data_IF_593531822967
#
_entry.id   IF_593531822967
#
_cell.length_a   1.000
_cell.length_b   1.000
_cell.length_c   1.000
_cell.angle_alpha   90.00
_cell.angle_beta   90.00
_cell.angle_gamma   90.00
#
_symmetry.space_group_name_H-M   'P 1'
#
loop_
_entity.id
_entity.type
_entity.pdbx_description
1 polymer ?
#
# COMPACT_ATOMS: atom_id res chain seq x y z
N UNK A 1 13.22 -23.70 -1.55
CA UNK A 1 12.66 -23.24 -0.78
C UNK A 1 12.22 -21.50 -0.64
N UNK A 2 11.05 -21.24 -1.17
CA UNK A 2 10.93 -19.97 -1.30
C UNK A 2 10.19 -20.07 0.08
N UNK A 3 10.67 -19.22 1.08
CA UNK A 3 10.30 -18.47 2.37
C UNK A 3 9.66 -16.97 1.66
N UNK A 4 8.26 -17.79 2.18
CA UNK A 4 7.12 -16.26 2.29
C UNK A 4 7.23 -15.35 3.34
N UNK A 5 7.45 -14.37 3.52
CA UNK A 5 7.43 -13.28 4.53
C UNK A 5 6.64 -12.33 4.70
N UNK A 6 6.16 -11.98 5.79
CA UNK A 6 5.13 -10.86 6.09
C UNK A 6 5.02 -9.75 5.53
N UNK A 7 4.09 -9.46 5.50
CA UNK A 7 4.50 -7.86 4.97
C UNK A 7 2.84 -7.23 5.33
N UNK A 8 3.63 -5.72 5.75
CA UNK A 8 2.52 -4.95 6.44
C UNK A 8 2.48 -3.33 5.88
N UNK A 9 1.11 -3.23 5.67
CA UNK A 9 0.74 -2.53 4.84
C UNK A 9 0.19 -1.20 5.74
N UNK A 10 0.87 0.00 5.73
CA UNK A 10 0.19 0.94 6.16
C UNK A 10 -0.53 2.62 5.23
N UNK A 11 -1.91 2.77 5.33
CA UNK A 11 -1.95 3.58 4.69
C UNK A 11 -1.99 5.22 5.28
N UNK A 12 -0.58 5.79 4.72
CA UNK A 12 -0.62 7.53 4.97
C UNK A 12 -1.67 8.07 4.22
N UNK A 13 -2.15 9.24 4.76
CA UNK A 13 -3.28 10.21 4.68
C UNK A 13 -2.64 11.64 5.22
N UNK A 14 -3.14 12.18 4.77
CA UNK A 14 -2.46 13.89 4.97
C UNK A 14 -3.16 14.34 6.79
N UNK A 15 -4.10 13.38 7.20
CA UNK A 15 -4.31 13.57 8.14
C UNK A 15 -4.46 12.79 9.46
N UNK A 16 -3.11 11.66 9.13
CA UNK A 16 -2.47 11.02 9.30
C UNK A 16 -2.09 8.97 9.11
N UNK A 17 -1.38 8.18 9.69
CA UNK A 17 -1.09 7.39 9.53
C UNK A 17 -2.60 5.99 10.23
N UNK A 18 -2.87 5.58 8.93
CA UNK A 18 -3.87 3.98 9.38
C UNK A 18 -3.12 2.83 9.33
N UNK A 19 -2.47 2.55 10.86
CA UNK A 19 -1.79 1.32 10.47
C UNK A 19 -2.54 -0.06 10.51
N UNK A 20 -1.66 -0.95 9.85
CA UNK A 20 -2.23 -2.42 9.52
C UNK A 20 -3.58 -2.61 8.69
N UNK A 21 -3.61 -1.64 7.81
CA UNK A 21 -5.14 -1.76 6.55
C UNK A 21 -4.86 -3.12 6.13
N UNK A 22 -4.04 -3.32 5.79
CA UNK A 22 -3.76 -4.44 5.31
C UNK A 22 -2.40 -5.77 5.85
N UNK A 23 -2.35 -6.93 6.04
CA UNK A 23 -1.60 -7.42 6.43
C UNK A 23 -1.56 -8.79 5.44
N UNK A 24 -0.43 -9.74 4.49
CA UNK A 24 -0.29 -10.67 3.78
C UNK A 24 1.01 -10.96 3.63
N UNK A 25 0.90 -11.87 3.48
CA UNK A 25 2.59 -13.12 2.99
C UNK A 25 2.70 -13.25 1.43
N UNK A 26 3.51 -12.65 0.97
CA UNK A 26 4.42 -12.64 -0.31
C UNK A 26 5.66 -13.38 -0.35
N UNK A 27 5.79 -13.83 -1.34
CA UNK A 27 7.37 -14.64 -1.75
C UNK A 27 8.33 -13.85 -2.00
N UNK A 28 7.74 -12.29 -2.40
CA UNK A 28 8.45 -10.90 -2.27
C UNK A 28 8.11 -10.02 -2.22
N UNK A 29 9.13 -8.95 -1.68
CA UNK A 29 8.78 -7.46 -1.75
C UNK A 29 8.06 -6.57 -3.22
N UNK A 30 8.48 -7.28 -3.93
CA UNK A 30 7.76 -7.02 -5.72
C UNK A 30 6.43 -7.60 -5.67
N UNK A 31 6.35 -8.48 -5.16
CA UNK A 31 4.73 -9.00 -4.96
C UNK A 31 4.12 -7.79 -4.39
N UNK A 32 4.25 -7.37 -3.06
CA UNK A 32 3.90 -6.95 -1.85
C UNK A 32 3.40 -5.66 -2.25
N UNK A 33 4.64 -5.42 -3.25
CA UNK A 33 4.57 -3.99 -4.07
C UNK A 33 3.27 -3.65 -5.36
N UNK A 34 3.27 -4.93 -5.93
CA UNK A 34 2.30 -5.28 -7.46
C UNK A 34 0.56 -5.41 -6.47
N UNK A 35 0.75 -5.68 -5.49
CA UNK A 35 -0.49 -5.61 -4.75
C UNK A 35 -0.51 -4.19 -3.96
N UNK A 36 0.25 -3.52 -3.34
CA UNK A 36 -0.32 -2.32 -2.91
C UNK A 36 -0.47 -1.57 -3.95
N UNK A 37 0.30 -1.47 -5.11
CA UNK A 37 -0.65 -1.05 -6.66
C UNK A 37 -2.18 -1.16 -6.81
N UNK A 38 -2.09 -2.31 -7.26
CA UNK A 38 -3.88 -2.85 -7.24
C UNK A 38 -4.19 -1.94 -6.12
N UNK A 39 -4.63 -1.97 -4.84
CA UNK A 39 -4.97 -1.35 -3.59
C UNK A 39 -5.02 -0.15 -3.96
N UNK A 40 -3.52 0.81 -4.57
CA UNK A 40 -4.09 2.16 -4.27
C UNK A 40 -4.59 2.47 -5.74
N UNK A 41 -4.53 1.78 -6.82
CA UNK A 41 -5.53 1.90 -7.92
C UNK A 41 -7.21 1.67 -7.88
N UNK A 42 -7.28 0.95 -6.60
CA UNK A 42 -9.40 0.35 -6.58
C UNK A 42 -9.39 1.76 -5.58
N UNK A 43 -8.45 2.18 -4.49
CA UNK A 43 -8.87 3.80 -3.94
C UNK A 43 -9.29 4.71 -4.60
N UNK A 44 -8.23 4.91 -5.26
CA UNK A 44 -8.77 6.43 -6.50
C UNK A 44 -9.72 5.80 -7.38
N UNK A 45 -9.75 5.12 -7.81
CA UNK A 45 -10.89 5.04 -8.84
C UNK A 45 -12.14 4.83 -7.63
N UNK A 46 -12.65 4.32 -6.54
CA UNK A 46 -13.55 4.74 -5.79
C UNK A 46 -13.57 6.33 -5.28
N UNK A 47 -12.45 7.17 -4.94
CA UNK A 47 -12.44 8.15 -4.48
C UNK A 47 -12.76 9.10 -5.61
N UNK A 48 -12.08 9.03 -6.57
CA UNK A 48 -12.62 9.72 -8.49
C UNK A 48 -14.45 9.37 -8.18
N UNK A 49 -14.70 7.95 -8.18
CA UNK A 49 -16.01 8.08 -7.63
C UNK A 49 -17.29 9.05 -6.92
N UNK A 50 -16.44 9.35 -6.08
CA UNK A 50 -17.30 10.11 -4.58
C UNK A 50 -16.75 11.43 -4.90
N UNK A 51 -15.86 12.04 -5.84
CA UNK A 51 -15.53 13.52 -6.15
C UNK A 51 -14.48 13.79 -5.04
N UNK A 52 -13.82 12.67 -4.61
CA UNK A 52 -12.50 13.31 -3.59
C UNK A 52 -11.05 12.78 -4.22
N UNK A 53 -10.14 13.60 -4.17
CA UNK A 53 -8.90 13.46 -4.40
C UNK A 53 -7.93 12.91 -3.14
N UNK A 54 -7.54 11.74 -3.46
CA UNK A 54 -6.68 11.13 -2.69
C UNK A 54 -5.10 10.89 -3.54
N UNK A 55 -4.69 11.70 -4.43
CA UNK A 55 -3.78 11.54 -4.70
C UNK A 55 -2.51 11.61 -3.87
N UNK A 56 -2.43 11.98 -2.85
CA UNK A 56 -1.51 12.45 -2.00
C UNK A 56 -1.38 11.46 -0.85
N UNK A 57 -2.08 10.50 -1.39
CA UNK A 57 -1.96 9.09 -0.20
C UNK A 57 -0.96 8.36 -0.68
N UNK A 58 -0.53 7.06 0.15
CA UNK A 58 0.63 6.41 -0.16
C UNK A 58 0.52 5.13 0.86
N UNK A 59 0.79 4.30 -0.09
CA UNK A 59 1.10 2.84 1.33
C UNK A 59 2.41 2.37 1.66
N UNK A 60 3.03 2.30 2.92
CA UNK A 60 3.75 2.03 3.47
C UNK A 60 3.79 0.50 3.57
N UNK A 61 4.78 -0.46 2.49
CA UNK A 61 5.09 -1.74 2.74
C UNK A 61 6.16 -1.96 4.18
N UNK A 62 5.48 -2.40 5.03
CA UNK A 62 6.55 -2.63 6.04
C UNK A 62 7.00 -4.29 6.45
N UNK A 63 8.00 -4.87 7.35
CA UNK A 63 8.30 -5.83 7.63
C UNK A 63 7.33 -5.86 8.91
N UNK A 64 7.95 -7.29 9.54
CA UNK A 64 7.07 -7.88 11.01
C UNK A 64 7.48 -6.57 11.90
N UNK A 65 8.97 -6.52 12.17
CA UNK A 65 9.52 -5.53 12.92
C UNK A 65 8.91 -4.38 12.77
N UNK A 66 7.95 -3.93 12.05
CA UNK A 66 6.98 -2.59 11.35
C UNK A 66 8.41 -1.63 11.30
N UNK A 67 9.18 -2.33 10.34
CA UNK A 67 10.59 -1.36 9.50
C UNK A 67 9.69 -1.51 7.89
N UNK A 68 9.29 0.21 7.81
CA UNK A 68 8.82 0.49 6.00
C UNK A 68 10.53 -0.15 5.46
N UNK A 69 9.98 -0.60 3.88
CA UNK A 69 10.51 -1.60 3.12
C UNK A 69 10.41 -0.88 1.91
N UNK A 70 9.11 -0.31 1.59
CA UNK A 70 8.80 0.16 0.59
C UNK A 70 7.80 0.89 0.56
N UNK A 71 7.93 1.99 -0.58
CA UNK A 71 6.51 2.85 -0.31
C UNK A 71 5.81 3.12 -1.75
N UNK A 72 4.98 2.59 -1.72
CA UNK A 72 3.96 3.13 -2.85
C UNK A 72 3.15 4.24 -3.13
N UNK A 73 2.92 4.94 -3.57
CA UNK A 73 2.10 6.22 -3.79
C UNK A 73 0.98 6.72 -4.69
N UNK A 74 -0.03 6.86 -4.57
CA UNK A 74 -1.13 6.92 -5.59
C UNK A 74 -1.23 7.34 -6.61
N UNK A 75 0.05 8.10 -7.18
CA UNK A 75 0.56 9.09 -7.97
C UNK A 75 0.88 7.96 -9.01
N UNK A 76 1.57 7.24 -8.48
CA UNK A 76 2.45 6.25 -9.69
C UNK A 76 1.51 4.90 -9.82
N UNK A 77 0.01 5.05 -9.25
CA UNK A 77 -0.60 3.94 -9.66
C UNK A 77 -1.93 4.62 -10.87
N UNK A 78 -1.71 5.51 -10.85
CA UNK A 78 -2.48 6.24 -12.16
C UNK A 78 -1.52 6.22 -13.65
N UNK A 79 -0.57 5.55 -13.66
CA UNK A 79 0.52 4.51 -14.87
C UNK A 79 -0.01 3.38 -15.37
#
# INVERSE_FOLDING_TARGET
MSTVAGYVFNLITPSGRVNDFAKAYYHSLDDARAEALLIAQEFMSRAANQGRDISSYYIEICNEARRTLSVVTFRQARE
#
